data_IF_099974333727
#
_entry.id   IF_099974333727
#
_cell.length_a   1.000
_cell.length_b   1.000
_cell.length_c   1.000
_cell.angle_alpha   90.00
_cell.angle_beta   90.00
_cell.angle_gamma   90.00
#
_symmetry.space_group_name_H-M   'P 1'
#
loop_
_entity.id
_entity.type
_entity.pdbx_description
1 polymer ?
#
# COMPACT_ATOMS: atom_id res chain seq x y z
N UNK A 1 1.23 26.91 12.29
CA UNK A 1 2.08 26.04 11.62
C UNK A 1 2.03 24.74 11.95
N UNK A 2 1.78 23.79 11.11
CA UNK A 2 1.43 22.11 10.74
C UNK A 2 3.13 21.44 10.60
N UNK A 3 3.55 21.69 11.72
CA UNK A 3 4.60 20.84 12.41
C UNK A 3 4.29 19.11 12.50
N UNK A 4 3.40 18.47 11.84
CA UNK A 4 3.21 17.36 11.81
C UNK A 4 2.82 17.07 10.37
N UNK A 5 3.80 16.07 9.86
CA UNK A 5 3.65 15.04 8.77
C UNK A 5 1.70 14.47 8.68
N UNK A 6 1.08 14.41 9.63
CA UNK A 6 -0.37 14.25 10.00
C UNK A 6 -1.31 15.03 9.54
N UNK A 7 -0.69 16.19 9.76
CA UNK A 7 -1.36 17.14 9.21
C UNK A 7 -2.88 17.21 7.86
N UNK A 8 -4.16 16.97 7.84
CA UNK A 8 -4.62 16.75 6.72
C UNK A 8 -5.34 18.22 6.15
N UNK A 9 -4.42 18.71 4.90
CA UNK A 9 -4.91 20.31 4.88
C UNK A 9 -6.38 20.13 3.92
N UNK A 10 -7.28 20.50 3.83
CA UNK A 10 -8.79 20.52 3.39
C UNK A 10 -8.61 21.71 2.52
N UNK A 11 -9.64 21.58 1.41
CA UNK A 11 -9.58 22.72 0.39
C UNK A 11 -9.64 24.04 0.84
N UNK A 12 -10.35 24.10 1.69
CA UNK A 12 -10.90 25.71 2.15
C UNK A 12 -9.87 26.15 2.50
N UNK A 13 -8.99 25.64 3.20
CA UNK A 13 -7.67 26.03 3.99
C UNK A 13 -6.31 26.24 2.89
N UNK A 14 -6.45 25.55 1.84
CA UNK A 14 -5.37 25.34 0.98
C UNK A 14 -6.03 26.40 0.13
N UNK A 15 -6.80 27.11 -0.14
CA UNK A 15 -7.52 27.85 -1.09
C UNK A 15 -7.39 29.36 -0.26
N UNK A 16 -7.55 29.60 1.30
CA UNK A 16 -6.88 30.67 2.11
C UNK A 16 -5.59 30.89 2.12
N UNK A 17 -4.61 30.04 1.70
CA UNK A 17 -3.18 30.01 2.03
C UNK A 17 -2.87 30.43 0.48
N UNK A 18 -3.70 30.69 -0.77
CA UNK A 18 -3.31 30.97 -1.65
C UNK A 18 -2.86 29.68 -3.13
N UNK A 19 -3.58 28.64 -2.61
CA UNK A 19 -3.29 28.02 -3.79
C UNK A 19 -4.26 28.03 -4.76
N UNK A 20 -4.22 27.89 -6.06
CA UNK A 20 -5.31 27.95 -6.98
C UNK A 20 -5.71 26.40 -6.45
N UNK A 21 -6.82 26.47 -6.22
CA UNK A 21 -8.08 25.45 -6.06
C UNK A 21 -9.49 25.28 -6.65
N UNK A 22 -9.67 24.71 -7.44
CA UNK A 22 -10.63 24.58 -8.05
C UNK A 22 -11.91 23.37 -7.17
N UNK A 23 -12.94 23.59 -7.16
CA UNK A 23 -14.16 22.26 -6.69
C UNK A 23 -14.78 21.80 -8.42
N UNK A 24 -14.23 20.94 -8.03
CA UNK A 24 -14.60 19.45 -9.48
C UNK A 24 -16.35 19.96 -9.91
N UNK A 25 -16.81 19.85 -10.98
CA UNK A 25 -17.61 19.24 -10.86
C UNK A 25 -18.28 17.90 -10.64
N UNK A 26 -20.32 18.10 -10.59
CA UNK A 26 -19.84 16.41 -10.43
C UNK A 26 -19.34 15.04 -11.34
N UNK A 27 -19.64 15.52 -12.86
CA UNK A 27 -18.87 14.50 -13.68
C UNK A 27 -17.52 14.26 -13.36
N UNK A 28 -16.85 15.20 -13.03
CA UNK A 28 -15.16 15.21 -12.92
C UNK A 28 -15.04 14.62 -11.82
N UNK A 29 -15.51 14.77 -10.81
CA UNK A 29 -15.90 14.37 -9.23
C UNK A 29 -15.77 12.66 -9.41
N UNK A 30 -16.74 12.49 -10.23
CA UNK A 30 -17.02 10.58 -10.09
C UNK A 30 -15.98 9.97 -11.17
N UNK A 31 -15.13 10.63 -12.04
CA UNK A 31 -14.08 9.88 -12.35
C UNK A 31 -13.02 10.30 -11.48
N UNK A 32 -12.80 11.38 -10.82
CA UNK A 32 -11.62 11.04 -9.96
C UNK A 32 -11.68 10.35 -8.85
N UNK A 33 -13.55 10.09 -8.62
CA UNK A 33 -13.58 8.87 -7.55
C UNK A 33 -13.21 7.39 -8.27
N UNK A 34 -13.68 7.12 -9.21
CA UNK A 34 -12.81 6.06 -9.49
C UNK A 34 -12.04 5.45 -9.66
N UNK A 35 -11.37 6.62 -10.12
CA UNK A 35 -9.62 6.32 -10.42
C UNK A 35 -8.77 6.14 -8.82
N UNK A 36 -9.33 7.20 -7.67
CA UNK A 36 -9.34 6.73 -6.44
C UNK A 36 -9.69 5.34 -5.66
N UNK A 37 -10.62 5.10 -6.43
CA UNK A 37 -11.07 3.61 -5.61
C UNK A 37 -10.51 2.40 -6.62
N UNK A 38 -9.88 3.10 -7.92
CA UNK A 38 -9.51 1.75 -8.10
C UNK A 38 -7.81 1.46 -7.64
N UNK A 39 -7.26 2.68 -7.66
CA UNK A 39 -6.13 2.70 -6.69
C UNK A 39 -6.31 2.21 -5.07
N UNK A 40 -6.86 2.43 -4.52
CA UNK A 40 -6.87 1.94 -3.62
C UNK A 40 -7.53 0.31 -3.24
N UNK A 41 -7.77 -0.40 -4.37
CA UNK A 41 -8.28 -1.50 -4.87
C UNK A 41 -6.87 -2.31 -5.08
N UNK A 42 -6.15 -1.43 -5.66
CA UNK A 42 -4.73 -2.04 -6.20
C UNK A 42 -4.05 -2.30 -5.46
N UNK A 43 -3.90 -1.05 -4.57
CA UNK A 43 -2.99 -0.86 -3.41
C UNK A 43 -3.27 -1.62 -2.39
N UNK A 44 -4.57 -2.28 -1.80
CA UNK A 44 -4.87 -2.46 -0.85
C UNK A 44 -5.03 -1.88 0.78
N UNK A 45 -5.07 -0.20 -0.01
CA UNK A 45 -4.81 0.65 0.77
C UNK A 45 -5.59 1.05 2.38
N UNK A 46 -6.66 -0.05 2.66
CA UNK A 46 -7.05 -0.20 3.64
C UNK A 46 -7.05 -1.57 4.49
N UNK A 47 -6.59 -2.41 3.69
CA UNK A 47 -6.09 -3.63 4.11
C UNK A 47 -4.51 -3.72 5.04
N UNK A 48 -4.61 -3.70 6.11
CA UNK A 48 -3.13 -3.78 7.23
C UNK A 48 -2.77 -5.17 6.43
N UNK A 49 -1.45 -5.06 6.48
CA UNK A 49 -0.34 -5.97 6.22
C UNK A 49 -0.83 -7.00 7.67
N UNK A 50 -1.52 -8.57 7.51
CA UNK A 50 -1.01 -9.40 8.36
C UNK A 50 -0.55 -10.57 8.07
N UNK A 51 0.70 -11.10 8.43
CA UNK A 51 1.44 -12.70 8.21
C UNK A 51 0.02 -13.73 8.76
N UNK A 52 -0.60 -13.64 9.13
CA UNK A 52 -1.31 -14.90 9.60
C UNK A 52 -2.56 -14.91 8.68
N UNK A 53 -3.26 -13.67 8.19
CA UNK A 53 -4.56 -13.45 7.29
C UNK A 53 -3.67 -14.30 5.53
N UNK A 54 -3.07 -13.76 5.29
CA UNK A 54 -1.78 -14.01 4.15
C UNK A 54 -1.24 -15.60 4.16
N UNK A 55 -0.85 -16.18 5.34
CA UNK A 55 0.04 -17.21 5.45
C UNK A 55 -1.49 -18.19 5.56
N UNK A 56 -2.41 -17.81 6.34
CA UNK A 56 -3.60 -18.67 6.67
C UNK A 56 -3.34 -20.55 7.20
N UNK A 57 -3.80 -21.51 6.09
CA UNK A 57 -3.33 -22.78 6.88
C UNK A 57 -1.99 -23.27 6.14
N UNK A 58 -1.13 -22.45 5.42
CA UNK A 58 -0.17 -22.56 4.78
C UNK A 58 0.89 -23.19 6.18
N UNK A 59 2.37 -23.71 5.76
CA UNK A 59 2.92 -23.90 6.62
C UNK A 59 4.21 -22.47 5.92
N UNK A 60 3.79 -22.67 4.69
CA UNK A 60 4.76 -21.20 4.09
C UNK A 60 4.04 -20.68 2.42
N UNK A 61 4.42 -19.38 2.56
CA UNK A 61 3.33 -18.59 1.19
C UNK A 61 4.36 -17.64 0.75
N UNK A 62 4.81 -17.29 -0.33
CA UNK A 62 5.56 -16.07 -0.94
C UNK A 62 4.30 -15.48 -1.31
N UNK A 63 4.57 -13.98 -0.85
CA UNK A 63 3.89 -12.69 -1.21
C UNK A 63 4.24 -11.87 -2.23
N UNK A 64 3.71 -10.75 -2.81
CA UNK A 64 4.14 -10.02 -3.46
C UNK A 64 2.95 -8.28 -2.65
N UNK A 65 3.71 -7.85 -2.90
CA UNK A 65 2.48 -6.35 -1.82
C UNK A 65 2.93 -5.30 -3.40
N UNK A 66 1.56 -4.83 -3.52
CA UNK A 66 2.30 -2.95 -4.20
C UNK A 66 1.83 -2.50 -3.17
N UNK A 67 3.00 -1.48 -2.73
CA UNK A 67 2.79 -0.22 -1.87
C UNK A 67 2.33 1.40 -2.60
N UNK A 68 2.75 1.47 -3.75
CA UNK A 68 3.05 2.85 -3.96
C UNK A 68 2.92 2.59 -5.09
N UNK A 69 2.47 3.78 -6.03
CA UNK A 69 2.67 3.80 -7.79
C UNK A 69 2.78 5.14 -7.99
N UNK A 70 3.47 5.24 -9.26
CA UNK A 70 3.84 6.29 -9.88
C UNK A 70 3.71 6.30 -11.59
N UNK A 71 2.63 6.78 -11.66
CA UNK A 71 2.15 6.82 -13.05
C UNK A 71 2.45 7.99 -14.00
N UNK A 72 3.01 7.67 -15.52
CA UNK A 72 3.61 8.50 -16.21
C UNK A 72 2.89 8.23 -18.02
N UNK A 73 2.29 8.86 -18.20
CA UNK A 73 1.95 8.80 -19.88
C UNK A 73 3.62 8.57 -20.78
N UNK A 74 4.13 9.89 -20.65
CA UNK A 74 5.73 8.72 -21.69
C UNK A 74 6.79 7.95 -21.24
N UNK A 75 6.38 7.85 -19.38
CA UNK A 75 7.59 6.86 -18.90
C UNK A 75 7.03 5.76 -18.14
N UNK A 76 5.95 5.40 -18.35
CA UNK A 76 5.58 4.42 -18.29
C UNK A 76 5.36 4.32 -16.46
N UNK A 77 4.67 2.94 -15.50
CA UNK A 77 4.36 2.90 -14.12
C UNK A 77 5.26 2.37 -13.89
N UNK A 78 5.64 3.07 -12.61
CA UNK A 78 6.67 2.19 -11.37
C UNK A 78 6.34 2.21 -10.16
N UNK A 79 6.42 1.06 -9.75
CA UNK A 79 5.56 0.36 -8.31
C UNK A 79 6.55 0.29 -7.47
N UNK A 80 6.31 0.49 -6.01
CA UNK A 80 6.90 0.51 -5.23
C UNK A 80 6.39 -1.20 -4.61
N UNK A 81 6.93 -2.20 -4.73
CA UNK A 81 6.67 -3.47 -4.00
C UNK A 81 7.44 -3.93 -3.03
N UNK A 82 6.93 -4.72 -2.19
CA UNK A 82 7.68 -5.34 -0.78
C UNK A 82 7.42 -7.10 -1.38
N UNK A 83 8.71 -7.74 -1.69
CA UNK A 83 8.53 -9.60 -1.87
C UNK A 83 8.87 -10.16 -0.95
N UNK A 84 8.32 -11.61 -0.74
CA UNK A 84 9.29 -12.03 0.45
C UNK A 84 8.35 -13.26 0.97
N UNK A 85 8.96 -14.39 2.13
CA UNK A 85 8.61 -15.34 1.97
C UNK A 85 8.05 -15.22 3.53
N UNK A 86 6.43 -15.80 4.00
CA UNK A 86 6.30 -16.33 5.42
C UNK A 86 6.15 -17.37 5.37
N UNK A 87 6.73 -17.82 6.92
CA UNK A 87 7.16 -19.29 6.93
C UNK A 87 6.79 -19.50 8.93
N UNK A 88 5.81 -20.54 8.94
CA UNK A 88 5.85 -20.88 10.24
C UNK A 88 6.82 -21.66 10.65
N UNK A 89 7.40 -20.99 11.83
CA UNK A 89 8.13 -21.93 12.68
C UNK A 89 7.70 -22.02 14.29
N UNK A 90 8.04 -23.60 14.50
CA UNK A 90 7.66 -24.08 15.43
C UNK A 90 9.39 -24.07 16.66
N UNK A 91 8.75 -22.64 17.91
CA UNK A 91 9.76 -23.00 18.83
C UNK A 91 9.77 -23.61 19.87
N UNK A 92 10.48 -24.76 20.06
CA UNK A 92 10.31 -25.81 21.24
C UNK A 92 11.26 -25.02 22.50
N UNK A 93 10.37 -24.56 23.60
CA UNK A 93 10.85 -24.21 24.85
C UNK A 93 10.92 -25.56 25.78
N UNK A 94 11.54 -25.57 26.49
CA UNK A 94 11.41 -26.87 27.64
C UNK A 94 10.01 -27.19 28.01
N UNK A 95 9.19 -26.17 28.28
CA UNK A 95 7.55 -26.54 28.46
C UNK A 95 6.41 -25.90 27.75
N UNK A 96 6.84 -25.60 26.35
CA UNK A 96 5.52 -24.63 25.27
C UNK A 96 6.30 -24.40 24.27
N UNK A 97 5.25 -25.06 23.65
CA UNK A 97 5.43 -25.00 22.22
C UNK A 97 5.20 -23.54 21.45
N UNK A 98 5.73 -22.98 20.90
CA UNK A 98 5.32 -21.36 20.22
C UNK A 98 5.40 -21.30 19.00
N UNK A 99 3.88 -21.22 17.99
CA UNK A 99 4.11 -21.14 16.61
C UNK A 99 4.45 -19.78 16.51
N UNK A 100 5.41 -19.30 15.57
CA UNK A 100 5.81 -17.99 15.08
C UNK A 100 5.94 -17.88 13.74
N UNK A 101 5.27 -16.53 13.32
CA UNK A 101 5.30 -16.67 11.51
C UNK A 101 7.03 -15.95 11.31
N UNK A 102 7.49 -16.23 10.85
CA UNK A 102 8.68 -15.42 10.18
C UNK A 102 8.70 -14.75 8.79
N UNK A 103 8.68 -13.68 8.27
CA UNK A 103 8.78 -12.89 7.35
C UNK A 103 10.42 -12.74 7.00
N UNK A 104 10.33 -13.76 5.63
CA UNK A 104 11.65 -13.32 5.25
C UNK A 104 11.52 -13.01 3.30
N UNK A 105 11.66 -11.14 4.42
CA UNK A 105 11.57 -10.36 3.34
C UNK A 105 12.52 -10.30 1.78
N UNK A 106 12.74 -10.60 0.50
CA UNK A 106 13.56 -10.75 -0.01
C UNK A 106 13.79 -9.34 -1.12
N UNK A 107 12.96 -8.66 -1.18
CA UNK A 107 13.09 -7.58 -1.49
C UNK A 107 12.08 -6.62 -1.73
N UNK A 108 12.77 -5.07 -1.52
CA UNK A 108 11.69 -4.08 -1.27
C UNK A 108 12.16 -2.82 -2.10
N UNK A 109 11.50 -2.16 -3.15
CA UNK A 109 12.07 -1.08 -3.48
C UNK A 109 11.26 -0.56 -4.83
N UNK A 110 11.43 0.31 -5.48
CA UNK A 110 10.88 0.54 -6.74
C UNK A 110 11.21 -0.19 -7.93
N UNK A 111 10.08 -0.47 -8.74
CA UNK A 111 10.35 -1.56 -9.73
C UNK A 111 9.80 -0.48 -11.01
N UNK A 112 10.10 -0.58 -12.23
CA UNK A 112 9.04 -0.40 -13.34
C UNK A 112 8.68 -1.89 -14.05
N UNK A 113 7.57 -1.67 -14.41
CA UNK A 113 6.50 -2.62 -14.46
C UNK A 113 6.59 -2.44 -16.27
N UNK A 114 6.62 -3.38 -16.78
CA UNK A 114 6.38 -3.77 -18.86
C UNK A 114 4.63 -3.63 -18.70
N UNK A 115 4.33 -2.23 -18.86
CA UNK A 115 3.08 -2.37 -19.91
C UNK A 115 2.53 -3.78 -20.30
N UNK A 116 1.71 -4.33 -20.56
CA UNK A 116 1.91 -5.49 -21.29
C UNK A 116 0.75 -5.14 -22.66
#
# INVERSE_FOLDING_TARGET
>A
ESGSHDYTMHRKEAKELGLNIEKPDMALYSCIKEIYDDIEKELELRTPFDPNVILGNKNHVNYQLRRALIESVEYKCNVFVSEGTLKKQIIQNTNQQKTMIHDNRTFEGWRQEKLN
#
